data_IF_351260556952
#
_entry.id   IF_351260556952
#
_cell.length_a   1.000
_cell.length_b   1.000
_cell.length_c   1.000
_cell.angle_alpha   90.00
_cell.angle_beta   90.00
_cell.angle_gamma   90.00
#
_symmetry.space_group_name_H-M   'P 1'
#
loop_
_entity.id
_entity.type
_entity.pdbx_description
1 polymer ?
#
# COMPACT_ATOMS: atom_id res chain seq x y z
N UNK A 1 -30.54 -52.66 31.35
CA UNK A 1 -29.54 -51.36 31.44
C UNK A 1 -30.40 -50.33 30.89
N UNK A 2 -30.71 -49.61 32.01
CA UNK A 2 -31.56 -48.11 31.18
C UNK A 2 -30.33 -47.09 31.65
N UNK A 3 -29.91 -46.10 30.77
CA UNK A 3 -29.06 -45.05 31.29
C UNK A 3 -29.78 -44.01 31.07
N UNK A 4 -30.49 -42.87 32.18
CA UNK A 4 -31.07 -41.71 31.79
C UNK A 4 -30.37 -40.33 31.62
N UNK A 5 -29.96 -39.79 30.65
CA UNK A 5 -29.45 -39.02 30.45
C UNK A 5 -29.87 -37.68 30.85
N UNK A 6 -29.52 -37.48 32.36
CA UNK A 6 -29.83 -36.26 32.89
C UNK A 6 -29.37 -34.84 31.89
N UNK A 7 -30.17 -34.05 31.46
CA UNK A 7 -29.97 -33.33 30.37
C UNK A 7 -30.19 -31.95 31.74
N UNK A 8 -28.82 -31.68 31.89
CA UNK A 8 -28.96 -29.56 32.80
C UNK A 8 -29.32 -28.64 31.85
N UNK A 9 -30.22 -27.76 32.45
CA UNK A 9 -31.22 -26.73 32.14
C UNK A 9 -30.03 -26.06 32.74
N UNK A 10 -29.07 -25.51 32.04
CA UNK A 10 -28.37 -24.25 32.71
C UNK A 10 -28.79 -22.73 31.51
N UNK A 11 -29.76 -22.76 31.40
CA UNK A 11 -30.25 -21.24 30.56
C UNK A 11 -30.39 -20.55 31.75
N UNK A 12 -29.03 -19.42 31.64
CA UNK A 12 -29.01 -18.31 32.28
C UNK A 12 -29.93 -17.40 32.15
N UNK A 13 -30.59 -16.72 33.42
CA UNK A 13 -31.93 -15.95 33.31
C UNK A 13 -31.16 -14.75 33.49
N UNK A 14 -30.46 -14.06 32.09
CA UNK A 14 -30.45 -12.62 32.43
C UNK A 14 -31.51 -11.89 32.87
N UNK A 15 -31.10 -10.64 34.02
CA UNK A 15 -32.10 -9.93 34.48
C UNK A 15 -32.95 -9.56 34.24
N UNK A 16 -33.95 -9.58 34.01
CA UNK A 16 -35.14 -8.62 32.99
C UNK A 16 -35.11 -7.04 33.47
N UNK A 17 -34.06 -6.36 32.49
CA UNK A 17 -33.86 -5.00 32.32
C UNK A 17 -35.09 -4.18 32.47
N UNK A 18 -35.44 -3.32 33.38
CA UNK A 18 -36.78 -2.34 33.46
C UNK A 18 -36.41 -1.99 31.82
N UNK A 19 -38.03 -1.52 31.55
CA UNK A 19 -37.94 -0.48 30.43
C UNK A 19 -38.12 0.87 30.48
N UNK A 20 -37.49 2.15 29.86
CA UNK A 20 -38.05 3.26 29.49
C UNK A 20 -38.66 3.80 28.22
N UNK A 21 -39.10 4.50 28.02
CA UNK A 21 -39.80 5.54 27.21
C UNK A 21 -38.66 6.78 26.61
N UNK A 22 -38.52 6.79 25.49
CA UNK A 22 -37.58 7.30 25.17
C UNK A 22 -38.04 8.99 25.43
N UNK A 23 -37.00 9.91 25.92
CA UNK A 23 -37.68 11.21 25.84
C UNK A 23 -38.53 11.99 25.00
N UNK A 24 -37.93 11.90 23.70
CA UNK A 24 -38.30 12.38 22.65
C UNK A 24 -39.17 11.75 21.60
N UNK A 25 -39.27 10.35 21.19
CA UNK A 25 -40.46 9.87 20.40
C UNK A 25 -40.96 8.44 21.88
N UNK A 26 -41.25 8.26 22.57
CA UNK A 26 -42.04 7.61 23.56
C UNK A 26 -41.40 6.76 23.35
N UNK A 27 -40.83 6.01 22.25
CA UNK A 27 -40.72 4.68 22.52
C UNK A 27 -39.44 3.94 23.02
N UNK A 28 -40.05 2.18 23.60
CA UNK A 28 -39.66 1.75 24.62
C UNK A 28 -38.33 1.20 24.42
N UNK A 29 -37.40 1.41 25.21
CA UNK A 29 -36.12 1.05 25.21
C UNK A 29 -35.24 0.74 26.76
N UNK A 30 -34.10 0.15 26.56
CA UNK A 30 -33.28 -0.35 27.15
C UNK A 30 -32.73 0.98 27.75
N UNK A 31 -32.31 1.59 29.58
CA UNK A 31 -32.05 1.80 30.07
C UNK A 31 -30.90 2.53 29.47
N UNK A 32 -30.48 3.16 29.38
CA UNK A 32 -29.01 3.84 28.77
C UNK A 32 -29.03 5.39 29.23
N UNK A 33 -27.58 6.00 29.74
CA UNK A 33 -27.17 7.45 29.87
C UNK A 33 -27.99 8.51 29.33
N UNK A 34 -28.28 8.25 28.44
CA UNK A 34 -28.70 9.29 27.40
C UNK A 34 -30.65 9.30 27.59
N UNK A 35 -31.09 8.62 27.84
CA UNK A 35 -32.94 8.66 27.89
C UNK A 35 -33.41 8.53 26.38
N UNK A 36 -32.21 8.16 26.05
CA UNK A 36 -32.55 7.91 24.15
C UNK A 36 -32.51 7.22 23.53
N UNK A 37 -33.46 7.09 22.45
CA UNK A 37 -33.19 5.71 21.31
C UNK A 37 -32.23 6.10 20.32
N UNK A 38 -31.79 5.15 19.48
CA UNK A 38 -30.52 5.48 18.89
C UNK A 38 -31.12 6.07 17.74
N UNK A 39 -32.36 6.43 17.25
CA UNK A 39 -32.31 7.10 15.65
C UNK A 39 -32.49 8.48 16.50
N UNK A 40 -33.08 9.36 17.99
CA UNK A 40 -33.22 10.02 18.30
C UNK A 40 -31.80 10.64 18.36
N UNK A 41 -30.93 9.73 19.10
CA UNK A 41 -29.71 10.02 19.58
C UNK A 41 -28.86 10.50 17.77
N UNK A 42 -29.06 9.70 16.89
CA UNK A 42 -27.91 9.90 15.87
C UNK A 42 -28.61 11.11 14.92
N UNK A 43 -29.80 11.95 15.16
CA UNK A 43 -30.22 12.93 14.75
C UNK A 43 -30.02 14.35 15.78
N UNK A 44 -29.90 14.05 16.77
CA UNK A 44 -28.99 15.19 17.64
C UNK A 44 -27.63 15.29 17.44
N UNK A 45 -27.24 14.19 17.48
CA UNK A 45 -25.21 14.13 17.39
C UNK A 45 -24.86 13.54 15.91
N UNK A 46 -24.05 14.19 15.06
CA UNK A 46 -23.56 13.96 13.87
C UNK A 46 -22.00 13.76 14.05
N UNK A 47 -21.71 12.65 13.93
CA UNK A 47 -20.38 12.23 14.21
C UNK A 47 -19.44 12.75 12.67
N UNK A 48 -20.23 12.48 11.67
CA UNK A 48 -19.79 12.97 10.70
C UNK A 48 -19.20 14.19 10.28
N UNK A 49 -19.73 14.75 11.36
CA UNK A 49 -18.99 16.41 11.36
C UNK A 49 -17.33 16.56 11.02
N UNK A 50 -17.06 17.47 10.64
CA UNK A 50 -16.15 17.83 9.59
C UNK A 50 -15.41 16.94 9.07
N UNK A 51 -15.77 15.40 8.18
CA UNK A 51 -14.98 14.40 7.55
C UNK A 51 -15.58 15.04 6.06
N UNK A 52 -14.39 15.00 5.49
CA UNK A 52 -14.63 15.01 4.22
C UNK A 52 -15.18 14.25 2.89
N UNK A 53 -16.22 14.23 2.37
CA UNK A 53 -17.05 13.06 1.61
C UNK A 53 -16.10 12.97 0.22
N UNK A 54 -16.00 13.54 0.01
CA UNK A 54 -14.75 13.93 -1.28
C UNK A 54 -13.21 14.02 -1.38
N UNK A 55 -12.38 12.36 -2.08
CA UNK A 55 -11.19 12.90 -1.60
C UNK A 55 -10.29 12.50 -2.52
N UNK A 56 -8.92 12.58 -3.50
CA UNK A 56 -8.25 12.63 -4.79
C UNK A 56 -6.84 11.26 -4.48
N UNK A 57 -7.34 10.38 -5.38
CA UNK A 57 -5.97 9.63 -4.81
C UNK A 57 -5.03 9.77 -6.30
N UNK A 58 -3.86 9.27 -6.15
CA UNK A 58 -2.84 9.73 -7.54
C UNK A 58 -2.15 7.85 -6.95
N UNK A 59 -2.44 7.99 -8.87
CA UNK A 59 -1.82 7.12 -10.05
C UNK A 59 -1.21 7.03 -11.07
N UNK A 60 -0.32 5.75 -11.13
CA UNK A 60 0.84 5.87 -12.06
C UNK A 60 0.33 5.39 -13.25
N UNK A 61 0.06 6.53 -14.56
CA UNK A 61 -0.82 5.49 -15.55
C UNK A 61 -0.22 4.24 -16.42
N UNK A 62 1.81 4.39 -16.42
CA UNK A 62 2.50 3.64 -16.51
C UNK A 62 2.81 2.17 -15.80
N UNK A 63 2.54 2.21 -14.25
CA UNK A 63 2.65 1.12 -14.30
C UNK A 63 1.82 0.87 -12.59
N UNK A 64 0.37 1.24 -13.09
CA UNK A 64 -0.36 1.26 -12.08
C UNK A 64 -0.05 1.20 -10.49
N UNK A 65 0.58 2.06 -10.00
CA UNK A 65 1.01 1.97 -8.28
C UNK A 65 0.48 3.49 -7.91
N UNK A 66 -0.29 3.05 -7.26
CA UNK A 66 -0.75 4.77 -6.28
C UNK A 66 0.51 5.27 -5.40
N UNK A 67 0.16 6.51 -5.10
CA UNK A 67 0.45 7.39 -3.94
C UNK A 67 0.91 7.17 -2.98
N UNK A 68 1.37 6.53 -1.84
CA UNK A 68 1.08 6.80 -0.65
C UNK A 68 1.24 7.74 0.30
N UNK A 69 2.44 8.39 -0.18
CA UNK A 69 2.85 9.59 0.77
C UNK A 69 4.22 9.60 -0.08
N UNK A 70 4.19 11.61 -0.32
CA UNK A 70 5.27 12.27 -1.04
C UNK A 70 5.74 11.28 -2.32
N UNK A 71 7.50 10.34 -2.41
CA UNK A 71 7.38 9.81 -3.65
C UNK A 71 7.35 7.82 -3.44
N UNK A 72 6.55 7.79 -2.47
CA UNK A 72 6.27 6.38 -2.50
C UNK A 72 5.91 5.97 -3.10
N UNK A 73 5.65 4.98 -4.21
CA UNK A 73 4.26 3.88 -4.84
C UNK A 73 4.05 2.87 -4.48
N UNK A 74 2.98 2.09 -4.02
CA UNK A 74 2.62 0.86 -3.97
C UNK A 74 1.94 0.52 -5.40
N UNK A 75 2.24 -0.52 -5.73
CA UNK A 75 1.17 -1.77 -6.73
C UNK A 75 0.11 -1.81 -5.70
N UNK A 76 -1.58 -1.69 -5.94
CA UNK A 76 -2.63 -2.54 -5.61
C UNK A 76 -3.88 -2.32 -6.44
N UNK A 77 -4.60 -3.67 -6.52
CA UNK A 77 -5.24 -3.96 -7.80
C UNK A 77 -6.47 -2.95 -6.87
N UNK A 78 -7.42 -2.98 -7.74
CA UNK A 78 -8.68 -2.79 -7.66
C UNK A 78 -9.37 -3.13 -7.08
N UNK A 79 -10.50 -2.56 -5.83
CA UNK A 79 -11.28 -3.75 -4.48
C UNK A 79 -10.39 -3.84 -3.50
N UNK A 80 -8.93 -4.12 -3.90
CA UNK A 80 -8.22 -4.61 -2.87
C UNK A 80 -7.98 -4.01 -1.10
N UNK A 81 -7.56 -5.02 -0.10
CA UNK A 81 -7.87 -4.92 1.06
C UNK A 81 -6.59 -3.35 1.02
N UNK A 82 -5.54 -3.72 0.60
CA UNK A 82 -4.53 -2.98 0.83
C UNK A 82 -5.17 -1.50 0.20
N UNK A 83 -5.37 -1.14 -1.19
CA UNK A 83 -6.22 -0.10 -1.42
C UNK A 83 -7.07 0.61 -0.73
N UNK A 84 -8.25 -0.02 0.13
CA UNK A 84 -8.91 0.08 0.94
C UNK A 84 -7.97 0.83 2.15
N UNK A 85 -6.92 0.60 2.77
CA UNK A 85 -6.02 0.74 3.89
C UNK A 85 -5.57 2.67 3.21
N UNK A 86 -5.20 2.33 2.32
CA UNK A 86 -4.57 3.70 1.37
C UNK A 86 -5.70 4.73 1.49
N UNK A 87 -7.18 4.50 1.17
CA UNK A 87 -8.34 5.60 1.29
C UNK A 87 -7.99 5.76 2.67
N UNK A 88 -8.37 5.14 3.64
CA UNK A 88 -8.36 5.47 4.85
C UNK A 88 -7.05 6.29 5.72
N UNK A 89 -6.43 6.40 5.22
CA UNK A 89 -5.17 6.85 5.42
C UNK A 89 -4.82 8.21 4.51
N UNK A 90 -5.70 8.53 3.80
CA UNK A 90 -5.92 9.55 3.29
C UNK A 90 -6.44 10.78 3.39
N UNK A 91 -7.43 10.51 4.32
CA UNK A 91 -8.32 11.38 5.09
C UNK A 91 -7.76 11.89 6.43
N UNK A 92 -6.92 12.73 7.21
CA UNK A 92 -6.38 12.77 8.05
C UNK A 92 -7.62 13.27 9.03
N UNK A 93 -8.56 13.27 8.55
CA UNK A 93 -9.97 13.54 9.45
C UNK A 93 -10.32 12.79 10.43
N UNK A 94 -10.28 11.79 9.71
CA UNK A 94 -10.63 10.02 10.20
C UNK A 94 -9.59 10.23 11.52
N UNK A 95 -8.67 10.44 11.93
CA UNK A 95 -7.66 9.80 12.67
C UNK A 95 -7.96 11.08 13.60
N UNK A 96 -8.13 12.29 12.98
CA UNK A 96 -8.34 13.54 14.22
C UNK A 96 -9.40 13.34 15.24
N UNK A 97 -10.70 12.94 14.66
CA UNK A 97 -12.26 13.21 14.75
C UNK A 97 -12.31 12.31 15.80
N UNK A 98 -11.16 11.66 16.42
CA UNK A 98 -11.10 10.27 17.61
C UNK A 98 -12.02 9.30 17.46
N UNK A 99 -12.51 8.96 16.31
CA UNK A 99 -13.41 8.46 16.16
C UNK A 99 -13.05 6.73 15.53
N UNK A 100 -13.53 5.82 16.17
CA UNK A 100 -13.05 4.48 15.50
C UNK A 100 -14.10 3.79 14.70
N UNK A 101 -13.36 3.33 13.69
CA UNK A 101 -13.48 2.67 12.53
C UNK A 101 -13.65 1.23 12.96
N UNK A 102 -15.20 0.55 12.50
CA UNK A 102 -15.54 -0.45 12.89
C UNK A 102 -15.60 -0.97 11.76
N UNK A 103 -15.96 -0.29 10.31
CA UNK A 103 -16.23 -1.46 9.12
C UNK A 103 -15.64 -0.23 8.08
N UNK A 104 -15.56 -0.85 7.02
CA UNK A 104 -15.27 -0.03 5.47
C UNK A 104 -15.12 -1.20 4.08
N UNK A 105 -16.35 -0.94 3.49
CA UNK A 105 -16.65 -1.94 2.37
C UNK A 105 -16.33 -0.87 0.89
N UNK A 106 -16.30 -1.67 -0.38
CA UNK A 106 -16.65 -1.11 -1.41
C UNK A 106 -17.48 -0.98 -1.65
N UNK A 107 -18.21 0.19 -2.39
CA UNK A 107 -19.82 0.44 -2.96
C UNK A 107 -19.09 -0.01 -4.97
N UNK A 108 -19.49 -0.33 -5.60
CA UNK A 108 -19.49 -0.49 -6.74
C UNK A 108 -19.97 0.42 -7.60
N UNK A 109 -18.52 1.23 -8.34
CA UNK A 109 -18.81 2.23 -9.15
C UNK A 109 -18.29 1.45 -10.74
N UNK A 110 -19.58 2.63 -11.77
CA UNK A 110 -18.98 2.01 -13.19
C UNK A 110 -17.29 2.44 -13.41
N UNK A 111 -16.65 1.45 -14.45
CA UNK A 111 -15.70 1.28 -14.55
C UNK A 111 -14.90 2.43 -15.13
N UNK A 112 -15.48 3.11 -15.60
CA UNK A 112 -14.90 4.64 -16.66
C UNK A 112 -15.29 5.55 -16.11
N UNK A 113 -15.45 5.81 -14.47
CA UNK A 113 -15.86 6.79 -13.59
C UNK A 113 -14.27 7.53 -12.93
N UNK A 114 -13.54 6.44 -13.20
CA UNK A 114 -12.32 6.96 -12.40
C UNK A 114 -12.31 7.19 -11.10
N UNK A 115 -13.82 6.83 -10.45
CA UNK A 115 -13.85 7.26 -9.01
C UNK A 115 -14.21 5.88 -8.34
N UNK A 116 -13.87 5.73 -7.04
CA UNK A 116 -14.01 4.28 -6.25
C UNK A 116 -14.89 5.28 -5.00
N UNK A 117 -15.96 4.25 -4.41
CA UNK A 117 -16.70 4.59 -3.39
C UNK A 117 -16.08 3.80 -2.38
N UNK A 118 -16.12 4.00 -1.26
CA UNK A 118 -16.38 3.25 0.47
C UNK A 118 -16.82 3.78 1.01
N UNK A 119 -18.37 3.17 1.72
CA UNK A 119 -18.93 3.32 2.59
C UNK A 119 -17.87 3.19 3.92
N UNK A 120 -17.71 3.65 4.62
CA UNK A 120 -17.13 3.81 6.08
C UNK A 120 -18.27 3.67 7.40
N UNK A 121 -18.06 3.21 8.19
CA UNK A 121 -18.73 2.66 9.22
C UNK A 121 -18.06 3.00 10.61
N UNK A 122 -18.65 4.18 11.11
CA UNK A 122 -17.46 4.85 12.44
C UNK A 122 -18.23 4.66 13.48
N UNK A 123 -17.91 5.11 14.83
CA UNK A 123 -18.10 4.61 15.85
C UNK A 123 -18.00 5.71 16.50
N UNK A 124 -18.37 6.65 18.00
CA UNK A 124 -18.34 7.37 18.48
C UNK A 124 -19.33 7.16 19.80
N UNK A 125 -18.21 7.18 21.22
CA UNK A 125 -18.55 7.58 22.76
C UNK A 125 -19.23 8.76 23.03
N UNK A 126 -20.40 8.89 23.27
CA UNK A 126 -21.19 9.63 23.87
C UNK A 126 -21.71 9.50 25.33
N UNK A 127 -21.10 10.29 26.09
CA UNK A 127 -21.46 10.92 27.53
C UNK A 127 -20.78 10.01 28.02
N UNK A 128 -18.94 10.39 28.46
CA UNK A 128 -17.87 9.38 28.56
C UNK A 128 -18.18 7.44 28.72
N UNK A 129 -18.25 7.98 26.68
CA UNK A 129 -18.17 6.35 26.77
C UNK A 129 -19.62 5.59 27.07
N UNK A 130 -20.33 5.80 27.49
CA UNK A 130 -21.44 5.20 28.40
C UNK A 130 -22.34 4.23 26.78
N UNK A 131 -22.25 5.82 26.17
CA UNK A 131 -23.48 5.21 24.86
C UNK A 131 -22.28 5.42 23.77
N UNK A 132 -22.47 3.69 22.92
CA UNK A 132 -21.63 4.24 21.53
C UNK A 132 -22.78 4.30 20.50
N UNK A 133 -22.46 5.45 19.49
CA UNK A 133 -23.28 5.38 18.52
C UNK A 133 -22.59 5.23 16.82
N UNK A 134 -23.26 4.58 16.39
CA UNK A 134 -22.86 3.61 14.65
C UNK A 134 -23.52 4.70 13.59
N UNK A 135 -22.34 5.09 13.30
CA UNK A 135 -23.08 6.06 12.00
C UNK A 135 -22.18 5.79 10.24
N UNK A 136 -22.73 5.56 9.30
CA UNK A 136 -22.43 5.21 7.89
C UNK A 136 -22.20 6.08 6.92
N UNK A 137 -20.86 6.59 6.95
CA UNK A 137 -21.05 7.46 5.54
C UNK A 137 -20.09 7.01 4.25
N UNK A 138 -20.91 7.43 3.10
CA UNK A 138 -20.41 7.39 1.67
C UNK A 138 -19.55 8.41 1.69
N UNK A 139 -17.96 7.88 0.94
CA UNK A 139 -16.67 8.61 0.58
C UNK A 139 -16.44 8.59 -0.36
N UNK A 140 -16.51 9.48 -1.47
CA UNK A 140 -16.03 9.37 -2.95
C UNK A 140 -14.42 9.60 -3.33
N UNK A 141 -13.68 8.80 -3.91
CA UNK A 141 -12.55 9.18 -4.01
C UNK A 141 -12.23 9.19 -5.79
N UNK A 142 -11.25 10.16 -5.90
CA UNK A 142 -11.02 10.62 -7.64
C UNK A 142 -9.75 9.83 -8.13
N UNK A 143 -9.86 9.34 -8.66
CA UNK A 143 -8.55 9.17 -9.48
C UNK A 143 -7.79 9.89 -10.63
N UNK A 144 -6.62 11.00 -9.33
CA UNK A 144 -5.52 11.59 -10.42
C UNK A 144 -4.25 10.89 -10.96
N UNK A 145 -4.21 11.09 -12.54
CA UNK A 145 -3.21 10.17 -13.16
C UNK A 145 -2.01 11.17 -13.08
N UNK A 146 -1.03 11.10 -12.14
CA UNK A 146 0.46 11.60 -12.50
C UNK A 146 1.73 10.22 -12.23
N UNK A 147 2.49 10.51 -13.38
CA UNK A 147 3.61 9.60 -13.56
C UNK A 147 4.81 9.53 -12.35
N UNK A 148 4.90 8.83 -11.80
CA UNK A 148 6.20 8.35 -10.62
C UNK A 148 7.64 8.61 -11.28
N UNK A 149 8.43 8.92 -10.33
CA UNK A 149 9.89 9.41 -10.58
C UNK A 149 10.93 8.04 -11.44
N UNK A 150 10.27 7.08 -11.16
CA UNK A 150 10.78 5.80 -11.76
C UNK A 150 10.38 5.81 -13.19
N UNK A 151 8.96 5.73 -13.17
CA UNK A 151 8.76 5.95 -14.88
C UNK A 151 8.88 7.35 -15.73
N UNK A 152 8.96 8.54 -15.02
CA UNK A 152 9.63 9.07 -15.30
C UNK A 152 11.35 8.93 -15.82
N UNK A 153 12.33 8.90 -15.14
CA UNK A 153 13.30 8.42 -15.74
C UNK A 153 13.27 7.08 -16.42
N UNK A 154 12.55 6.04 -16.62
CA UNK A 154 12.45 5.46 -17.71
C UNK A 154 12.36 6.05 -18.94
N UNK A 155 11.68 6.90 -19.33
CA UNK A 155 11.06 7.57 -20.30
C UNK A 155 11.83 8.60 -20.62
N UNK A 156 12.82 9.43 -19.90
CA UNK A 156 13.98 10.47 -20.40
C UNK A 156 15.19 9.62 -20.87
N UNK A 157 15.72 9.93 -21.80
CA UNK A 157 16.80 9.28 -22.43
C UNK A 157 18.21 9.41 -21.88
N UNK A 158 18.53 8.52 -21.04
CA UNK A 158 20.08 7.98 -21.23
C UNK A 158 21.04 9.09 -20.32
N UNK A 159 20.24 8.95 -19.03
CA UNK A 159 21.72 8.71 -17.85
C UNK A 159 22.34 7.51 -17.36
N UNK A 160 22.85 6.87 -17.86
CA UNK A 160 23.43 6.00 -16.86
C UNK A 160 23.86 6.31 -15.72
N UNK A 161 23.53 5.60 -14.43
CA UNK A 161 23.48 5.75 -13.35
C UNK A 161 25.49 5.21 -12.70
N UNK A 162 25.54 4.74 -12.90
CA UNK A 162 26.94 4.22 -13.38
C UNK A 162 27.51 3.19 -14.28
N UNK A 163 28.96 3.18 -14.19
CA UNK A 163 29.90 3.22 -15.75
C UNK A 163 30.64 1.78 -15.03
N UNK A 164 30.80 0.45 -15.34
CA UNK A 164 31.55 -0.23 -15.41
C UNK A 164 32.84 -0.74 -16.43
N UNK A 165 34.16 0.14 -16.48
CA UNK A 165 35.08 -0.01 -17.52
C UNK A 165 35.85 -1.52 -17.35
N UNK A 166 35.82 -2.29 -17.55
CA UNK A 166 36.91 -3.64 -17.95
C UNK A 166 37.62 -3.11 -18.89
N UNK A 167 39.00 -3.35 -18.43
CA UNK A 167 40.13 -3.32 -19.57
C UNK A 167 40.85 -4.15 -18.90
N UNK A 168 41.60 -5.00 -19.85
CA UNK A 168 43.08 -5.33 -20.40
C UNK A 168 43.98 -5.08 -20.52
N UNK A 169 45.27 -5.13 -19.94
CA UNK A 169 46.49 -4.42 -20.73
C UNK A 169 47.29 -5.69 -20.66
N UNK A 170 47.73 -6.28 -22.30
CA UNK A 170 48.56 -7.41 -22.48
C UNK A 170 47.90 -8.00 -23.39
N UNK A 171 49.18 -8.34 -24.14
CA UNK A 171 49.46 -9.44 -25.31
C UNK A 171 48.65 -10.54 -25.29
N UNK A 172 48.25 -10.87 -25.18
CA UNK A 172 47.66 -12.37 -24.99
C UNK A 172 45.72 -12.97 -25.67
N UNK A 173 45.67 -13.17 -26.45
CA UNK A 173 44.13 -13.31 -27.38
C UNK A 173 42.80 -13.57 -26.12
N UNK A 174 41.98 -12.54 -26.74
CA UNK A 174 40.54 -13.08 -27.14
C UNK A 174 39.70 -14.16 -26.21
N UNK A 175 40.59 -14.77 -25.03
CA UNK A 175 39.67 -15.80 -23.80
C UNK A 175 39.08 -15.16 -22.80
N UNK A 176 39.57 -13.86 -22.24
CA UNK A 176 38.63 -14.02 -20.85
C UNK A 176 37.41 -13.13 -20.88
N UNK A 177 37.30 -12.32 -21.71
CA UNK A 177 36.04 -11.43 -22.54
C UNK A 177 35.12 -12.51 -22.75
N UNK A 178 35.04 -13.81 -23.54
CA UNK A 178 34.06 -14.48 -23.93
C UNK A 178 34.04 -15.56 -23.27
N UNK A 179 35.02 -15.44 -22.20
CA UNK A 179 34.51 -16.22 -20.78
C UNK A 179 33.78 -15.43 -20.11
N UNK A 180 33.86 -14.20 -19.88
CA UNK A 180 33.04 -13.13 -19.20
C UNK A 180 31.67 -13.21 -20.10
N UNK A 181 31.43 -13.06 -21.16
CA UNK A 181 29.96 -13.20 -21.82
C UNK A 181 29.28 -14.29 -21.38
N UNK A 182 29.85 -15.74 -21.67
CA UNK A 182 29.28 -17.08 -21.18
C UNK A 182 28.80 -16.82 -19.87
N UNK A 183 29.87 -16.56 -19.09
CA UNK A 183 29.24 -16.05 -17.24
C UNK A 183 28.31 -15.58 -17.46
N UNK A 184 28.43 -14.57 -17.96
CA UNK A 184 27.14 -13.27 -18.00
C UNK A 184 25.48 -13.94 -18.19
N UNK A 185 25.88 -14.62 -19.23
CA UNK A 185 24.82 -15.73 -19.88
C UNK A 185 24.28 -16.38 -19.09
N UNK A 186 25.12 -17.34 -18.21
CA UNK A 186 24.91 -18.54 -17.35
C UNK A 186 24.45 -17.92 -15.90
N UNK A 187 24.81 -16.94 -15.92
CA UNK A 187 24.58 -16.41 -14.27
C UNK A 187 22.85 -15.73 -14.57
N UNK A 188 22.22 -15.42 -15.83
CA UNK A 188 21.23 -14.74 -16.09
C UNK A 188 21.03 -13.16 -15.73
N UNK A 189 22.00 -12.26 -15.86
CA UNK A 189 22.46 -11.19 -14.91
C UNK A 189 22.14 -10.10 -16.34
N UNK A 190 21.93 -10.39 -17.35
CA UNK A 190 22.23 -9.57 -19.03
C UNK A 190 20.88 -8.72 -18.67
N UNK A 191 19.63 -9.00 -17.76
CA UNK A 191 18.26 -8.37 -17.58
C UNK A 191 19.21 -7.17 -17.22
N UNK A 192 20.18 -6.85 -15.80
CA UNK A 192 20.46 -5.54 -15.11
C UNK A 192 21.03 -4.70 -15.62
N UNK A 193 21.96 -5.12 -17.36
CA UNK A 193 22.83 -4.05 -17.80
C UNK A 193 21.92 -3.23 -18.70
N UNK A 194 22.08 -1.84 -18.89
CA UNK A 194 21.42 -0.87 -19.70
C UNK A 194 21.90 -1.27 -21.44
N UNK A 195 23.41 -0.89 -21.06
CA UNK A 195 23.86 -0.81 -22.73
C UNK A 195 25.33 -1.73 -22.40
N UNK A 196 25.98 -1.70 -23.56
CA UNK A 196 27.13 -2.59 -23.33
C UNK A 196 28.19 -2.24 -24.41
N UNK A 197 29.05 -1.27 -24.47
CA UNK A 197 29.79 -0.70 -25.38
C UNK A 197 31.01 -1.51 -25.91
N UNK A 198 31.91 -2.07 -26.61
CA UNK A 198 32.83 -2.78 -27.45
C UNK A 198 34.32 -1.66 -27.27
N UNK A 199 35.16 -1.55 -26.58
CA UNK A 199 36.23 -0.15 -27.12
C UNK A 199 37.68 -1.49 -26.97
N UNK A 200 38.48 -0.95 -27.26
CA UNK A 200 39.61 -1.49 -28.45
C UNK A 200 40.77 -2.70 -27.54
N UNK A 201 40.35 -2.15 -25.79
CA UNK A 201 41.26 -2.63 -25.02
C UNK A 201 39.75 -3.30 -23.82
N UNK A 202 38.86 -3.25 -24.45
CA UNK A 202 37.93 -4.18 -23.70
C UNK A 202 36.58 -3.47 -23.06
N UNK A 203 36.07 -3.52 -22.34
CA UNK A 203 34.33 -3.29 -22.62
C UNK A 203 34.35 -2.37 -21.62
N UNK A 204 33.14 -1.72 -21.86
CA UNK A 204 32.30 -0.83 -20.95
C UNK A 204 30.32 -0.98 -20.60
N UNK A 205 30.42 -1.04 -19.69
CA UNK A 205 28.77 -1.78 -19.39
C UNK A 205 28.18 -0.45 -18.38
N UNK A 206 26.83 -0.13 -18.78
CA UNK A 206 25.73 1.07 -18.42
C UNK A 206 25.32 0.40 -17.60
N UNK A 207 24.78 0.79 -16.40
CA UNK A 207 23.77 0.45 -15.17
C UNK A 207 23.48 1.49 -14.89
N UNK A 208 21.84 1.37 -14.27
CA UNK A 208 20.83 2.18 -13.90
C UNK A 208 21.50 2.32 -12.33
N UNK A 209 21.51 1.78 -11.67
CA UNK A 209 22.01 1.25 -9.98
C UNK A 209 22.97 1.12 -10.20
N UNK A 210 23.44 1.61 -8.74
CA UNK A 210 25.03 1.11 -7.98
C UNK A 210 25.00 -0.68 -7.90
N UNK A 211 24.00 -0.61 -6.86
CA UNK A 211 23.96 -2.48 -6.46
C UNK A 211 23.69 -2.95 -7.46
N UNK A 212 23.04 -2.91 -8.94
CA UNK A 212 23.53 -3.80 -10.28
C UNK A 212 24.86 -3.89 -10.39
N UNK A 213 25.88 -2.95 -10.39
CA UNK A 213 27.13 -3.23 -10.86
C UNK A 213 27.63 -4.06 -9.90
N UNK A 214 26.89 -3.98 -8.93
CA UNK A 214 28.63 -4.70 -7.21
C UNK A 214 27.72 -6.11 -7.97
N UNK A 215 26.47 -6.25 -8.00
CA UNK A 215 26.32 -7.76 -8.15
C UNK A 215 26.74 -8.50 -9.42
N UNK A 216 27.40 -7.67 -10.35
CA UNK A 216 27.85 -8.18 -11.34
C UNK A 216 29.30 -8.40 -11.24
N UNK A 217 29.75 -7.18 -10.80
CA UNK A 217 31.20 -7.23 -10.18
C UNK A 217 31.68 -8.69 -9.13
N UNK A 218 31.10 -8.63 -7.86
CA UNK A 218 31.02 -9.71 -6.88
C UNK A 218 30.74 -11.20 -7.55
N UNK A 219 29.39 -11.54 -8.64
CA UNK A 219 29.28 -12.68 -8.96
C UNK A 219 29.89 -13.50 -10.18
N UNK A 220 30.56 -12.31 -11.41
CA UNK A 220 31.06 -12.64 -12.44
C UNK A 220 32.40 -12.24 -12.53
N UNK A 221 32.78 -10.81 -12.36
CA UNK A 221 34.24 -10.30 -12.73
C UNK A 221 34.77 -11.00 -11.37
N UNK A 222 34.83 -11.45 -10.29
CA UNK A 222 35.58 -11.29 -9.10
C UNK A 222 36.07 -13.12 -9.19
N UNK A 223 35.25 -13.47 -9.75
CA UNK A 223 35.44 -14.90 -10.16
C UNK A 223 36.01 -15.46 -11.06
N UNK A 224 36.14 -14.86 -11.88
CA UNK A 224 37.11 -14.83 -13.38
C UNK A 224 38.71 -14.41 -13.70
N UNK A 225 38.80 -13.24 -12.49
CA UNK A 225 40.12 -12.33 -12.60
C UNK A 225 40.09 -12.11 -11.33
N UNK A 226 41.64 -12.38 -10.65
CA UNK A 226 42.00 -12.06 -10.24
C UNK A 226 42.50 -10.41 -10.44
N UNK A 227 41.69 -9.59 -10.39
CA UNK A 227 42.39 -8.31 -11.08
C UNK A 227 42.05 -7.21 -9.69
N UNK A 228 43.45 -6.11 -9.94
CA UNK A 228 43.17 -4.81 -9.21
C UNK A 228 42.28 -4.17 -9.53
N UNK A 229 41.00 -3.96 -8.66
CA UNK A 229 40.10 -3.06 -8.67
C UNK A 229 40.61 -1.14 -8.59
N UNK A 230 40.05 -0.74 -9.43
CA UNK A 230 40.04 0.68 -9.30
C UNK A 230 38.35 1.43 -8.86
N UNK A 231 37.87 1.69 -8.00
CA UNK A 231 36.20 1.86 -7.95
C UNK A 231 36.69 3.71 -8.43
N UNK A 232 36.26 3.98 -9.24
CA UNK A 232 35.99 5.66 -9.33
C UNK A 232 34.42 5.74 -9.01
N UNK A 233 34.12 6.85 -7.99
CA UNK A 233 32.96 7.45 -7.84
C UNK A 233 32.52 8.40 -8.99
N UNK A 234 31.17 7.75 -9.63
CA UNK A 234 30.99 8.56 -10.65
C UNK A 234 29.74 9.45 -9.79
N UNK A 235 29.28 10.26 -10.23
CA UNK A 235 28.77 11.17 -9.16
C UNK A 235 27.30 11.12 -9.52
#
# INVERSE_FOLDING_TARGET
MLCCRTMDPLASVLPAQGRILCCLCGVSIIPNAAAMCIPCLQKQADITEGIPREAELIMCKKCDRYQVQNDHWVHHDLESTGLLSLCLKRIPALSAASVKITHATWIWTEPHSKRLKVLVELEKGLMDDKVAITQSIPISYTIKNKQCMDCIRENTDHTWGCLLQLRQYGMGRKTPFAALETQLIKANIHSLMQEVSVVKEGMDIYFKQKNQAEKVLGRCVWNVFGMRLSVYECV
#
